data_IF_005365313052
#
_entry.id   IF_005365313052
#
_cell.length_a   1.000
_cell.length_b   1.000
_cell.length_c   1.000
_cell.angle_alpha   90.00
_cell.angle_beta   90.00
_cell.angle_gamma   90.00
#
_symmetry.space_group_name_H-M   'P 1'
#
loop_
_entity.id
_entity.type
_entity.pdbx_description
1 polymer ?
#
# COMPACT_ATOMS: atom_id res chain seq x y z
N UNK A 1 -5.01 -41.30 5.50
CA UNK A 1 -6.58 -40.97 5.52
C UNK A 1 -6.79 -39.54 5.40
N UNK A 2 -7.81 -38.60 3.88
CA UNK A 2 -8.29 -37.55 4.14
C UNK A 2 -9.52 -37.38 4.52
N UNK A 3 -9.71 -36.48 5.93
CA UNK A 3 -11.10 -35.83 6.52
C UNK A 3 -11.68 -35.08 6.17
N UNK A 4 -12.48 -34.41 6.31
CA UNK A 4 -13.30 -33.40 5.68
C UNK A 4 -13.40 -32.49 7.10
N UNK A 5 -12.58 -31.43 7.97
CA UNK A 5 -12.94 -30.93 8.54
C UNK A 5 -14.22 -30.46 8.87
N UNK A 6 -14.62 -30.08 10.25
CA UNK A 6 -15.97 -29.85 10.82
C UNK A 6 -15.39 -28.00 10.66
N UNK A 7 -16.91 -27.48 10.40
CA UNK A 7 -17.39 -26.18 10.07
C UNK A 7 -16.37 -25.18 11.16
N UNK A 8 -16.17 -25.71 12.61
CA UNK A 8 -15.15 -24.81 13.12
C UNK A 8 -14.14 -24.78 13.70
N UNK A 9 -13.60 -26.11 13.04
CA UNK A 9 -12.04 -26.21 12.42
C UNK A 9 -11.26 -25.32 11.19
N UNK A 10 -12.46 -25.43 10.28
CA UNK A 10 -12.04 -24.65 9.08
C UNK A 10 -12.26 -23.36 9.26
N UNK A 11 -13.41 -22.97 9.88
CA UNK A 11 -13.66 -21.14 10.22
C UNK A 11 -12.53 -20.54 10.56
N UNK A 12 -11.70 -21.26 12.02
CA UNK A 12 -10.72 -21.22 12.73
C UNK A 12 -9.37 -21.22 12.34
N UNK A 13 -8.61 -22.02 11.02
CA UNK A 13 -8.31 -21.90 9.75
C UNK A 13 -8.50 -20.51 9.24
N UNK A 14 -9.20 -20.73 8.58
CA UNK A 14 -9.74 -19.39 7.34
C UNK A 14 -9.72 -17.94 8.54
N UNK A 15 -10.06 -17.73 9.48
CA UNK A 15 -9.64 -16.71 10.82
C UNK A 15 -8.31 -16.14 10.79
N UNK A 16 -7.26 -17.17 10.56
CA UNK A 16 -5.65 -17.54 10.50
C UNK A 16 -4.82 -16.76 9.47
N UNK A 17 -5.50 -16.57 8.55
CA UNK A 17 -5.53 -15.84 6.91
C UNK A 17 -6.23 -15.02 7.27
N UNK A 18 -6.87 -14.43 7.77
CA UNK A 18 -7.80 -12.64 7.36
C UNK A 18 -7.52 -11.91 8.78
N UNK A 19 -7.29 -12.61 9.57
CA UNK A 19 -7.03 -12.01 11.59
C UNK A 19 -6.22 -12.69 11.95
N UNK A 20 -4.65 -12.07 11.67
CA UNK A 20 -3.13 -12.29 12.50
C UNK A 20 -3.23 -11.55 13.93
N UNK A 21 -3.23 -10.03 13.90
CA UNK A 21 -3.24 -9.39 15.01
C UNK A 21 -4.56 -8.56 14.91
N UNK A 22 -4.33 -7.97 16.16
CA UNK A 22 -5.49 -6.96 17.12
C UNK A 22 -5.83 -5.62 15.76
N UNK A 23 -4.41 -5.05 15.23
CA UNK A 23 -4.30 -4.22 14.54
C UNK A 23 -5.41 -4.49 12.76
N UNK A 24 -4.97 -5.55 12.25
CA UNK A 24 -5.84 -6.43 11.25
C UNK A 24 -7.55 -6.45 11.74
N UNK A 25 -8.03 -6.77 12.39
CA UNK A 25 -9.39 -6.54 12.86
C UNK A 25 -9.81 -4.88 13.33
N UNK A 26 -9.02 -3.54 13.63
CA UNK A 26 -9.09 -2.34 13.35
C UNK A 26 -9.40 -1.47 12.11
N UNK A 27 -8.52 -2.39 11.30
CA UNK A 27 -8.14 -2.01 9.77
C UNK A 27 -9.87 -2.44 8.69
N UNK A 28 -9.62 -3.83 9.27
CA UNK A 28 -11.37 -4.28 8.05
C UNK A 28 -12.61 -3.88 8.87
N UNK A 29 -12.96 -3.50 10.71
CA UNK A 29 -13.89 -3.07 10.77
C UNK A 29 -14.06 -1.33 10.51
N UNK A 30 -12.55 -0.59 10.50
CA UNK A 30 -12.91 0.75 10.06
C UNK A 30 -12.93 0.81 8.66
N UNK A 31 -11.86 -0.01 7.73
CA UNK A 31 -13.27 -0.53 6.06
C UNK A 31 -14.16 -0.52 5.68
N UNK A 32 -15.35 -0.87 6.98
CA UNK A 32 -16.32 -1.45 6.54
C UNK A 32 -17.66 -0.23 7.01
N UNK A 33 -16.51 0.89 7.94
CA UNK A 33 -17.81 1.79 8.60
C UNK A 33 -17.17 2.84 7.78
N UNK A 34 -15.97 3.02 6.61
CA UNK A 34 -15.80 3.87 5.47
C UNK A 34 -16.75 3.32 4.67
N UNK A 35 -16.89 2.26 3.73
CA UNK A 35 -17.63 2.02 2.74
C UNK A 35 -19.27 1.86 3.21
N UNK A 36 -19.49 1.96 4.20
CA UNK A 36 -20.88 2.40 5.11
C UNK A 36 -21.13 3.82 4.66
N UNK A 37 -20.79 4.39 3.90
CA UNK A 37 -20.45 5.77 3.98
C UNK A 37 -20.42 6.78 5.27
N UNK A 38 -19.81 6.30 6.16
CA UNK A 38 -19.48 6.87 7.71
C UNK A 38 -18.77 8.58 7.67
N UNK A 39 -19.01 9.21 7.89
CA UNK A 39 -18.33 10.70 8.13
C UNK A 39 -17.98 11.09 9.55
N UNK A 40 -18.17 10.18 10.63
CA UNK A 40 -17.70 10.09 11.69
C UNK A 40 -17.74 8.83 12.54
N UNK A 41 -16.75 8.13 12.52
CA UNK A 41 -16.02 7.23 12.83
C UNK A 41 -14.95 7.03 14.55
N UNK A 42 -15.33 6.51 15.80
CA UNK A 42 -14.88 6.36 16.91
C UNK A 42 -14.12 5.29 17.01
N UNK A 43 -13.00 5.08 17.33
CA UNK A 43 -12.26 3.58 17.45
C UNK A 43 -11.22 3.93 18.74
N UNK A 44 -11.89 2.63 19.81
CA UNK A 44 -11.66 2.58 21.25
C UNK A 44 -10.70 1.12 21.43
N UNK A 45 -9.96 1.12 21.64
CA UNK A 45 -8.76 -0.01 22.33
C UNK A 45 -8.44 -0.01 23.83
N UNK A 46 -8.36 -1.40 24.16
CA UNK A 46 -7.55 -1.19 25.47
C UNK A 46 -6.91 -2.62 25.04
N UNK A 47 -5.90 -2.64 26.04
CA UNK A 47 -4.77 -3.86 25.99
C UNK A 47 -3.93 -3.98 24.84
N UNK A 48 -3.83 -3.59 24.32
CA UNK A 48 -3.20 -3.27 22.71
C UNK A 48 -4.41 -4.36 21.77
N UNK A 49 -5.71 -3.46 21.91
CA UNK A 49 -6.74 -4.40 21.24
C UNK A 49 -6.86 -5.85 21.25
N UNK A 50 -6.20 -6.57 22.22
CA UNK A 50 -6.60 -7.53 22.84
C UNK A 50 -7.91 -8.37 23.95
N UNK A 51 -8.07 -6.75 24.78
CA UNK A 51 -9.02 -6.71 25.52
C UNK A 51 -10.12 -6.29 25.23
N UNK A 52 -10.34 -5.30 24.00
CA UNK A 52 -11.21 -4.59 24.02
C UNK A 52 -11.00 -3.50 22.20
N UNK A 53 -11.82 -3.96 21.36
CA UNK A 53 -11.42 -3.16 20.52
C UNK A 53 -13.46 -2.94 20.14
N UNK A 54 -13.44 -1.46 20.09
CA UNK A 54 -15.10 -1.14 19.99
C UNK A 54 -14.80 -0.12 18.75
N UNK A 55 -15.52 -0.27 17.88
CA UNK A 55 -15.67 0.67 16.36
C UNK A 55 -17.44 1.21 16.49
N UNK A 56 -17.27 2.47 16.44
CA UNK A 56 -18.81 3.47 16.48
C UNK A 56 -18.79 4.15 14.92
N UNK A 57 -19.59 4.11 14.32
CA UNK A 57 -19.80 4.57 12.51
C UNK A 57 -21.24 5.36 12.69
N UNK A 58 -21.30 6.19 12.03
CA UNK A 58 -22.68 6.84 11.69
C UNK A 58 -23.10 6.49 10.55
N UNK A 59 -22.42 5.42 10.15
CA UNK A 59 -22.88 5.10 8.32
C UNK A 59 -24.41 4.81 8.22
N UNK A 60 -24.56 4.33 7.12
CA UNK A 60 -26.06 3.59 6.64
C UNK A 60 -26.76 2.54 7.60
N UNK A 61 -26.02 1.87 8.73
CA UNK A 61 -26.69 0.83 9.49
C UNK A 61 -26.82 -0.55 8.57
N UNK A 62 -26.96 -1.24 9.50
CA UNK A 62 -27.64 -3.12 9.22
C UNK A 62 -29.39 -3.42 9.78
N UNK A 63 -29.82 -3.49 8.56
CA UNK A 63 -31.16 -3.89 8.54
C UNK A 63 -31.35 -4.88 9.48
N UNK A 64 -32.53 -5.18 10.74
CA UNK A 64 -32.32 -6.43 11.34
C UNK A 64 -32.23 -7.71 10.56
N UNK A 65 -33.06 -7.82 9.80
CA UNK A 65 -32.75 -9.24 8.90
C UNK A 65 -31.83 -9.48 8.36
N UNK A 66 -31.36 -8.41 8.27
CA UNK A 66 -29.34 -8.96 7.56
C UNK A 66 -28.34 -9.27 9.11
N UNK A 67 -28.34 -8.73 9.99
CA UNK A 67 -28.00 -8.78 11.51
C UNK A 67 -27.51 -10.46 11.28
N UNK A 68 -28.49 -11.14 11.18
CA UNK A 68 -27.94 -12.76 11.57
C UNK A 68 -26.45 -13.26 10.37
N UNK A 69 -26.76 -12.55 9.16
CA UNK A 69 -26.06 -12.70 8.15
C UNK A 69 -24.19 -12.05 7.80
N UNK A 70 -24.21 -11.08 9.34
CA UNK A 70 -23.09 -10.20 9.09
C UNK A 70 -21.70 -11.29 9.86
N UNK A 71 -22.42 -12.26 10.66
CA UNK A 71 -21.67 -13.67 11.35
C UNK A 71 -21.08 -14.74 10.19
N UNK A 72 -22.10 -14.45 9.26
CA UNK A 72 -21.48 -15.99 8.23
C UNK A 72 -20.80 -15.74 6.88
N UNK A 73 -20.09 -16.60 6.87
CA UNK A 73 -18.90 -16.42 5.94
C UNK A 73 -19.23 -16.21 4.68
N UNK A 74 -18.36 -15.62 3.46
CA UNK A 74 -19.01 -15.39 2.29
C UNK A 74 -20.27 -14.52 2.15
N UNK A 75 -20.74 -13.41 2.91
CA UNK A 75 -22.06 -13.14 3.29
C UNK A 75 -21.60 -11.21 3.14
N UNK A 76 -21.72 -10.53 2.02
CA UNK A 76 -21.29 -9.18 1.60
C UNK A 76 -22.61 -8.51 0.75
N UNK A 77 -22.30 -7.39 1.05
CA UNK A 77 -23.01 -6.45 0.48
C UNK A 77 -22.84 -5.76 -0.77
N UNK A 78 -21.37 -5.94 -1.12
CA UNK A 78 -20.12 -4.70 -1.88
C UNK A 78 -19.98 -5.31 -2.98
N UNK A 79 -20.58 -6.99 -3.49
CA UNK A 79 -20.16 -8.17 -4.72
C UNK A 79 -21.63 -8.72 -4.82
N UNK A 80 -22.12 -8.48 -6.06
CA UNK A 80 -23.22 -9.15 -6.73
C UNK A 80 -22.77 -9.94 -7.47
N UNK A 81 -22.42 -9.24 -8.83
CA UNK A 81 -21.59 -10.39 -9.80
C UNK A 81 -20.10 -10.60 -9.56
N UNK A 82 -19.29 -11.55 -10.66
CA UNK A 82 -18.23 -11.81 -10.33
C UNK A 82 -17.41 -10.77 -11.74
N UNK A 83 -17.99 -10.17 -12.38
CA UNK A 83 -17.84 -9.01 -13.13
C UNK A 83 -17.47 -7.90 -12.39
N UNK A 84 -17.93 -7.76 -11.29
CA UNK A 84 -17.74 -6.33 -10.28
C UNK A 84 -16.10 -6.24 -9.48
N UNK A 85 -16.16 -7.89 -9.57
CA UNK A 85 -14.18 -8.08 -9.42
C UNK A 85 -13.01 -7.29 -10.02
N UNK A 86 -13.33 -7.08 -11.51
CA UNK A 86 -12.84 -5.96 -11.95
C UNK A 86 -12.64 -4.34 -11.81
N UNK A 87 -13.66 -4.06 -11.07
CA UNK A 87 -13.89 -2.66 -10.97
C UNK A 87 -14.33 -2.58 -9.35
N UNK A 88 -13.82 -2.90 -8.51
CA UNK A 88 -13.85 -3.09 -6.83
C UNK A 88 -13.87 -1.22 -6.45
N UNK A 89 -14.51 -0.68 -6.20
CA UNK A 89 -14.48 0.86 -5.52
C UNK A 89 -14.66 0.59 -4.34
N UNK A 90 -14.51 -0.31 -3.40
CA UNK A 90 -14.69 -0.85 -2.39
C UNK A 90 -13.46 -1.07 -1.61
N UNK A 91 -13.30 -0.72 -0.56
CA UNK A 91 -12.27 -1.06 0.19
C UNK A 91 -12.01 -2.56 0.91
N UNK A 92 -13.08 -3.13 1.45
CA UNK A 92 -13.45 -4.43 1.41
C UNK A 92 -14.25 -4.82 0.84
N UNK A 93 -14.41 -6.18 0.09
CA UNK A 93 -15.39 -7.02 -0.82
C UNK A 93 -15.11 -8.98 -0.71
N UNK A 94 -14.74 -9.43 0.33
CA UNK A 94 -14.87 -11.19 0.75
C UNK A 94 -15.31 -11.50 1.10
N UNK A 95 -16.44 -10.37 2.30
CA UNK A 95 -17.31 -11.09 2.90
C UNK A 95 -17.33 -11.54 4.26
N UNK A 96 -15.86 -12.28 4.61
CA UNK A 96 -14.82 -12.82 5.58
C UNK A 96 -14.64 -12.52 6.58
N UNK A 97 -14.57 -11.08 6.37
CA UNK A 97 -13.64 -10.43 7.86
C UNK A 97 -14.36 -10.57 8.95
N UNK A 98 -15.28 -10.49 8.79
CA UNK A 98 -16.63 -10.14 10.56
C UNK A 98 -16.55 -11.85 10.81
N UNK A 99 -17.00 -12.49 10.23
CA UNK A 99 -17.15 -13.75 10.35
C UNK A 99 -16.06 -14.50 10.83
N UNK A 100 -14.75 -14.16 10.44
CA UNK A 100 -13.26 -14.68 11.04
C UNK A 100 -13.19 -14.31 12.00
N UNK A 101 -13.63 -12.85 12.52
CA UNK A 101 -13.22 -12.10 13.54
C UNK A 101 -14.42 -12.80 14.69
N UNK A 102 -15.30 -13.22 14.46
CA UNK A 102 -16.33 -13.46 15.26
C UNK A 102 -15.73 -15.04 15.96
N UNK A 103 -15.26 -15.74 14.97
CA UNK A 103 -15.11 -17.27 15.16
C UNK A 103 -13.90 -17.36 16.14
N UNK A 104 -13.24 -16.19 17.03
CA UNK A 104 -11.74 -16.40 17.30
C UNK A 104 -12.01 -14.79 18.55
N UNK A 105 -13.30 -14.35 18.78
CA UNK A 105 -13.78 -13.44 20.00
C UNK A 105 -14.81 -13.73 20.30
N UNK A 106 -14.87 -12.50 21.39
CA UNK A 106 -16.34 -12.57 21.51
C UNK A 106 -16.94 -10.97 21.09
N UNK A 107 -17.78 -10.75 20.40
CA UNK A 107 -18.48 -9.86 19.22
C UNK A 107 -19.73 -9.73 19.37
N UNK A 108 -20.02 -8.60 19.38
CA UNK A 108 -21.34 -7.95 19.46
C UNK A 108 -21.33 -6.50 18.40
N UNK A 109 -22.52 -7.00 17.33
CA UNK A 109 -23.06 -5.89 16.91
C UNK A 109 -23.85 -5.64 17.06
N UNK A 110 -24.16 -4.14 16.91
CA UNK A 110 -25.39 -3.33 17.49
C UNK A 110 -25.33 -2.07 16.11
N UNK A 111 -26.68 -1.93 15.53
CA UNK A 111 -26.89 -1.28 14.67
C UNK A 111 -28.32 -0.74 14.29
N UNK A 112 -28.73 0.08 13.67
CA UNK A 112 -29.75 1.26 13.57
C UNK A 112 -29.70 1.25 11.95
N UNK A 113 -30.87 1.35 11.10
CA UNK A 113 -31.12 2.37 10.17
C UNK A 113 -31.31 3.35 10.41
N UNK A 114 -32.04 4.23 9.23
CA UNK A 114 -32.52 5.58 9.33
C UNK A 114 -33.81 5.35 9.72
N UNK A 115 -34.89 6.19 10.38
CA UNK A 115 -35.94 5.33 10.50
C UNK A 115 -36.73 4.20 10.85
N UNK A 116 -35.45 3.66 11.70
CA UNK A 116 -36.08 1.91 12.55
C UNK A 116 -35.27 2.02 14.08
N UNK A 117 -35.63 0.50 14.49
CA UNK A 117 -35.45 1.01 15.90
C UNK A 117 -33.81 0.02 15.62
N UNK A 118 -32.61 0.53 17.01
CA UNK A 118 -32.11 -0.45 16.97
C UNK A 118 -31.91 -1.75 17.74
N UNK A 119 -31.23 -3.00 17.02
CA UNK A 119 -30.88 -4.05 17.52
C UNK A 119 -29.62 -4.38 17.31
N UNK A 120 -29.49 -5.33 18.50
CA UNK A 120 -28.22 -6.21 18.83
C UNK A 120 -28.14 -7.16 18.88
N UNK A 121 -27.03 -7.83 18.34
CA UNK A 121 -26.38 -9.22 17.98
C UNK A 121 -24.93 -9.79 18.43
N UNK A 122 -25.12 -10.56 19.22
CA UNK A 122 -24.11 -11.35 20.05
C UNK A 122 -23.45 -12.84 19.26
N UNK A 123 -22.06 -12.46 19.18
CA UNK A 123 -21.55 -14.01 19.00
C UNK A 123 -20.50 -14.29 19.34
N UNK A 124 -20.28 -15.40 19.73
CA UNK A 124 -19.07 -15.62 21.44
C UNK A 124 -18.18 -16.98 20.18
N UNK A 125 -17.07 -17.06 20.11
CA UNK A 125 -16.07 -17.81 19.35
C UNK A 125 -16.77 -18.68 18.08
N UNK A 126 -17.80 -17.70 17.28
CA UNK A 126 -18.71 -18.54 16.29
C UNK A 126 -19.68 -19.15 16.51
N UNK A 127 -20.03 -19.25 17.80
CA UNK A 127 -21.68 -19.36 18.12
C UNK A 127 -23.02 -17.95 18.16
N UNK A 128 -23.58 -17.50 17.43
CA UNK A 128 -24.48 -16.36 17.15
C UNK A 128 -25.70 -16.89 18.12
N UNK A 129 -26.07 -15.82 19.02
CA UNK A 129 -27.12 -15.59 20.15
C UNK A 129 -28.52 -15.03 19.27
N UNK A 130 -29.33 -14.48 20.39
CA UNK A 130 -30.15 -14.16 19.46
C UNK A 130 -30.15 -12.42 19.11
N UNK A 131 -31.22 -12.11 18.32
CA UNK A 131 -31.66 -10.46 18.33
C UNK A 131 -32.00 -9.94 19.55
N UNK A 132 -31.91 -9.43 19.87
CA UNK A 132 -32.35 -8.29 21.20
C UNK A 132 -32.34 -6.74 20.46
N UNK A 133 -33.73 -5.97 20.91
CA UNK A 133 -33.88 -4.90 21.02
C UNK A 133 -32.28 -4.37 21.79
N UNK A 134 -32.11 -2.85 21.17
CA UNK A 134 -30.68 -2.07 21.66
C UNK A 134 -31.78 -0.62 21.94
N UNK A 135 -30.14 0.31 22.38
CA UNK A 135 -30.36 1.43 22.10
C UNK A 135 -29.12 1.65 21.69
N UNK A 136 -28.92 3.33 20.54
CA UNK A 136 -27.96 3.72 19.18
C UNK A 136 -28.40 4.19 18.82
N UNK A 137 -27.78 5.41 18.11
CA UNK A 137 -27.77 6.36 16.95
C UNK A 137 -27.96 5.51 15.74
N UNK A 138 -28.09 5.84 14.40
CA UNK A 138 -27.98 5.78 13.33
C UNK A 138 -26.30 5.51 12.90
N UNK A 139 -26.19 4.39 12.46
CA UNK A 139 -25.26 3.77 11.93
C UNK A 139 -24.81 2.37 12.97
N UNK A 140 -23.47 1.65 13.19
CA UNK A 140 -22.93 0.51 13.33
C UNK A 140 -22.13 0.54 14.81
N UNK A 141 -22.70 -0.08 15.96
CA UNK A 141 -21.18 -0.11 16.58
C UNK A 141 -20.71 -1.86 16.80
N UNK A 142 -19.75 -1.95 16.12
CA UNK A 142 -18.62 -3.17 16.47
C UNK A 142 -18.26 -3.56 17.76
N UNK A 143 -18.45 -4.23 18.88
CA UNK A 143 -17.29 -4.31 19.94
C UNK A 143 -17.05 -5.59 19.68
N UNK A 144 -15.29 -6.04 19.72
CA UNK A 144 -14.67 -7.22 19.65
C UNK A 144 -13.89 -7.00 21.16
N UNK A 145 -14.02 -8.27 21.99
CA UNK A 145 -14.00 -8.56 23.55
C UNK A 145 -12.87 -9.76 23.13
N UNK A 146 -12.07 -9.95 24.13
CA UNK A 146 -10.91 -11.26 24.41
C UNK A 146 -10.49 -11.92 22.88
N UNK A 147 -9.76 -11.21 22.45
CA UNK A 147 -9.77 -11.49 21.24
C UNK A 147 -8.38 -13.14 21.03
N UNK A 148 -8.58 -13.88 20.74
CA UNK A 148 -8.26 -15.36 20.82
C UNK A 148 -8.48 -15.80 21.85
N UNK A 149 -9.34 -15.48 22.55
CA UNK A 149 -9.57 -16.37 23.72
C UNK A 149 -9.50 -17.70 23.72
N UNK A 150 -10.36 -18.35 22.49
CA UNK A 150 -10.40 -19.71 22.28
C UNK A 150 -9.32 -20.12 21.11
N UNK A 151 -8.26 -19.22 20.65
CA UNK A 151 -7.26 -19.78 20.03
C UNK A 151 -5.59 -19.22 21.03
N UNK A 152 -5.36 -19.99 21.99
CA UNK A 152 -4.16 -19.53 23.07
C UNK A 152 -2.53 -19.74 22.46
N UNK A 153 -2.42 -20.29 20.85
CA UNK A 153 -1.72 -20.54 20.51
C UNK A 153 -1.13 -19.27 19.90
N UNK A 154 -1.98 -19.08 19.09
CA UNK A 154 -2.29 -17.59 18.33
C UNK A 154 -1.97 -15.77 19.43
N UNK A 155 -2.52 -16.59 20.68
CA UNK A 155 -2.46 -15.24 22.19
C UNK A 155 -1.20 -15.44 21.85
N UNK A 156 -0.12 -16.45 22.20
CA UNK A 156 0.89 -16.44 23.00
C UNK A 156 2.12 -16.01 21.56
N UNK A 157 1.63 -15.39 20.41
CA UNK A 157 2.43 -15.03 19.43
C UNK A 157 2.57 -13.81 18.78
N UNK A 158 1.42 -13.27 19.85
CA UNK A 158 0.65 -11.57 19.91
C UNK A 158 2.12 -10.58 20.22
N UNK A 159 2.49 -10.11 19.81
CA UNK A 159 3.24 -8.69 20.65
C UNK A 159 3.09 -8.39 21.74
N UNK A 160 3.75 -7.57 22.44
CA UNK A 160 3.15 -6.85 23.82
C UNK A 160 2.54 -6.00 23.30
N UNK A 161 1.38 -5.18 24.57
CA UNK A 161 0.39 -4.71 24.27
C UNK A 161 0.52 -2.67 23.76
N UNK A 162 1.79 -2.64 24.32
CA UNK A 162 2.41 -1.51 23.57
C UNK A 162 2.71 -1.65 22.30
N UNK A 163 3.05 -2.77 21.95
CA UNK A 163 3.84 -2.80 20.12
C UNK A 163 2.79 -2.79 19.64
N UNK A 164 1.28 -3.80 19.60
CA UNK A 164 0.19 -4.24 19.18
C UNK A 164 -0.69 -2.18 19.20
N UNK A 165 -0.57 -1.44 20.15
CA UNK A 165 -1.08 -0.35 20.75
C UNK A 165 -0.44 0.56 19.36
N UNK A 166 1.07 0.56 19.20
CA UNK A 166 1.64 1.28 18.62
C UNK A 166 1.60 0.98 16.89
N UNK A 167 0.83 -0.47 16.61
CA UNK A 167 0.88 -1.03 15.44
C UNK A 167 -0.58 -0.04 14.95
N UNK A 168 -1.49 0.11 15.86
CA UNK A 168 -2.98 0.17 15.74
C UNK A 168 -3.09 1.59 15.92
N UNK A 169 -1.90 2.32 16.69
CA UNK A 169 -1.95 3.56 16.46
C UNK A 169 -1.66 4.12 14.77
N UNK A 170 -0.25 2.99 14.33
CA UNK A 170 -0.11 3.65 12.91
C UNK A 170 -1.23 3.35 11.82
N UNK A 171 -1.76 2.52 12.48
CA UNK A 171 -3.13 2.32 10.81
C UNK A 171 -4.46 3.10 10.95
N UNK A 172 -4.02 3.76 12.36
CA UNK A 172 -5.37 4.98 12.53
C UNK A 172 -4.94 6.19 12.27
N UNK A 173 -3.54 6.88 12.32
CA UNK A 173 -3.13 7.64 11.23
C UNK A 173 -2.97 7.58 9.49
N UNK A 174 -3.43 6.44 9.47
CA UNK A 174 -3.23 6.43 8.02
C UNK A 174 -4.58 6.52 7.19
N UNK A 175 -5.37 6.24 8.41
CA UNK A 175 -7.27 6.23 7.76
C UNK A 175 -6.99 7.50 8.21
N UNK A 176 -6.65 8.81 9.44
CA UNK A 176 -7.29 9.57 8.68
C UNK A 176 -6.63 10.45 7.78
N UNK A 177 -5.24 10.28 7.51
CA UNK A 177 -4.35 11.02 6.43
C UNK A 177 -5.46 10.92 5.32
N UNK A 178 -5.49 8.92 5.19
CA UNK A 178 -6.29 8.96 3.51
C UNK A 178 -7.73 9.39 3.51
N UNK A 179 -8.62 9.66 4.85
CA UNK A 179 -9.72 10.36 4.40
C UNK A 179 -10.06 11.51 5.50
N UNK A 180 -9.31 12.14 4.34
CA UNK A 180 -9.10 13.48 5.65
C UNK A 180 -10.51 14.79 5.64
N UNK A 181 -11.83 13.89 4.85
CA UNK A 181 -12.74 14.18 4.88
C UNK A 181 -13.73 13.81 6.61
N UNK A 182 -13.12 12.34 6.86
CA UNK A 182 -14.00 11.83 7.84
C UNK A 182 -13.33 12.25 8.99
N UNK A 183 -14.26 12.62 10.07
CA UNK A 183 -14.07 12.44 11.39
C UNK A 183 -13.39 11.66 12.15
N UNK A 184 -12.56 11.25 12.85
CA UNK A 184 -12.12 10.55 13.56
C UNK A 184 -11.57 10.58 15.14
N UNK A 185 -12.43 9.86 15.65
CA UNK A 185 -11.87 9.85 17.76
C UNK A 185 -11.36 8.25 17.70
N UNK A 186 -9.95 8.52 17.85
CA UNK A 186 -9.50 7.65 18.19
C UNK A 186 -8.98 7.30 19.54
N UNK A 187 -9.35 6.50 20.59
CA UNK A 187 -9.03 6.31 22.12
C UNK A 187 -8.58 5.14 22.53
N UNK A 188 -7.45 5.16 23.51
CA UNK A 188 -6.72 4.20 23.67
C UNK A 188 -6.30 4.14 25.44
N UNK A 189 -6.94 2.76 26.22
CA UNK A 189 -7.73 3.00 27.19
C UNK A 189 -8.21 3.91 27.98
N UNK A 190 -8.76 4.34 27.48
CA UNK A 190 -9.62 5.89 27.66
C UNK A 190 -9.50 6.84 27.30
N UNK A 191 -8.38 7.12 26.44
CA UNK A 191 -7.44 8.68 26.11
C UNK A 191 -7.32 8.81 24.75
N UNK A 192 -7.85 9.48 24.75
CA UNK A 192 -7.91 10.46 23.34
C UNK A 192 -6.70 10.63 22.95
N UNK A 193 -6.51 9.94 21.74
CA UNK A 193 -5.32 9.81 21.36
C UNK A 193 -4.84 10.91 19.75
N UNK A 194 -6.12 10.95 19.05
CA UNK A 194 -6.03 11.27 17.41
C UNK A 194 -7.85 12.02 18.01
N UNK A 195 -8.04 13.18 17.22
CA UNK A 195 -9.40 13.76 16.69
C UNK A 195 -9.11 14.18 15.98
N UNK A 196 -9.73 14.39 14.37
CA UNK A 196 -10.04 14.53 13.53
C UNK A 196 -11.10 15.26 13.03
N UNK A 197 -11.35 16.20 12.82
CA UNK A 197 -12.89 17.10 12.37
C UNK A 197 -13.22 17.07 11.16
N UNK A 198 -12.97 16.44 9.80
CA UNK A 198 -12.85 16.28 8.81
C UNK A 198 -12.41 17.87 7.74
N UNK A 199 -11.38 18.31 8.30
CA UNK A 199 -11.20 19.47 7.76
C UNK A 199 -10.53 19.69 7.26
N UNK A 200 -9.36 18.71 6.33
CA UNK A 200 -8.85 18.44 4.90
C UNK A 200 -7.93 17.96 5.26
N UNK A 201 -6.58 17.88 4.26
CA UNK A 201 -5.51 17.02 4.44
C UNK A 201 -4.72 17.96 5.46
N UNK A 202 -4.69 18.98 5.45
CA UNK A 202 -3.34 19.96 6.32
C UNK A 202 -3.81 19.76 7.48
N UNK A 203 -4.92 19.74 7.86
CA UNK A 203 -5.69 19.25 9.59
C UNK A 203 -5.53 18.22 9.88
N UNK A 204 -5.48 17.46 9.46
CA UNK A 204 -5.22 15.94 9.44
C UNK A 204 -3.68 15.51 9.63
N UNK A 205 -3.07 16.38 8.86
CA UNK A 205 -1.10 16.20 8.69
C UNK A 205 -1.01 16.49 10.29
N UNK A 206 -1.88 18.16 10.37
CA UNK A 206 -1.49 19.06 12.07
C UNK A 206 -1.53 17.87 12.80
N UNK A 207 -2.78 17.35 13.42
CA UNK A 207 -3.73 16.30 14.37
C UNK A 207 -2.64 15.31 14.36
N UNK A 208 -1.73 14.20 13.41
CA UNK A 208 -1.31 13.12 13.65
C UNK A 208 0.36 13.31 13.70
N UNK A 209 0.81 14.60 13.30
CA UNK A 209 2.43 14.88 13.03
C UNK A 209 2.67 15.60 13.61
N UNK A 210 1.96 17.05 14.30
CA UNK A 210 2.13 18.33 15.05
C UNK A 210 1.75 19.28 13.76
N UNK A 211 1.51 20.41 14.59
CA UNK A 211 1.30 21.33 13.51
C UNK A 211 2.75 22.62 12.88
N UNK A 212 3.83 21.93 13.54
CA UNK A 212 5.02 22.42 13.19
C UNK A 212 5.55 21.59 11.46
N UNK A 213 4.77 20.33 11.81
CA UNK A 213 5.03 19.69 10.38
C UNK A 213 4.26 20.05 8.82
N UNK A 214 3.38 21.27 8.73
CA UNK A 214 2.96 21.83 8.27
C UNK A 214 3.72 23.10 7.76
N UNK A 215 4.42 23.69 8.81
CA UNK A 215 5.27 24.62 8.35
C UNK A 215 6.69 24.14 7.53
N UNK A 216 7.14 22.91 8.00
CA UNK A 216 8.13 22.72 6.99
C UNK A 216 7.93 21.91 5.81
N UNK A 217 6.87 21.91 5.06
CA UNK A 217 5.93 21.16 4.22
C UNK A 217 5.65 22.25 2.85
N UNK A 218 5.93 21.78 1.88
CA UNK A 218 5.36 21.83 0.63
C UNK A 218 4.18 21.16 0.29
N UNK A 219 3.66 21.94 0.21
CA UNK A 219 1.94 21.23 -0.89
C UNK A 219 2.70 20.98 -2.03
N UNK A 220 1.83 19.85 -2.54
CA UNK A 220 1.76 19.36 -3.80
C UNK A 220 0.72 19.22 -4.52
N UNK A 221 0.40 19.45 -5.70
CA UNK A 221 -0.80 19.19 -6.69
C UNK A 221 -0.68 19.36 -8.19
N UNK A 222 -0.22 18.33 -8.82
CA UNK A 222 0.35 18.58 -10.15
C UNK A 222 -0.19 16.86 -10.66
N UNK A 223 -0.43 17.38 -11.97
CA UNK A 223 -1.47 16.74 -12.93
C UNK A 223 0.22 16.14 -13.98
N UNK A 224 0.52 14.96 -14.49
CA UNK A 224 1.81 14.34 -15.27
C UNK A 224 1.17 13.18 -16.03
N UNK A 225 1.35 12.82 -17.07
CA UNK A 225 1.32 11.78 -17.97
C UNK A 225 -0.11 10.92 -17.37
N UNK A 226 -1.43 11.97 -17.14
CA UNK A 226 -2.60 11.25 -16.46
C UNK A 226 -2.31 11.18 -15.25
N UNK A 227 -1.16 11.40 -14.66
CA UNK A 227 -1.05 10.52 -13.13
C UNK A 227 -1.45 12.41 -12.37
N UNK A 228 -2.70 12.17 -11.32
CA UNK A 228 -2.56 12.95 -10.53
C UNK A 228 -1.77 12.89 -9.11
N UNK A 229 -0.66 13.43 -9.13
CA UNK A 229 -0.10 13.53 -7.74
C UNK A 229 -0.33 15.07 -6.82
N UNK A 230 -0.55 14.65 -5.50
CA UNK A 230 -1.65 15.53 -4.64
C UNK A 230 -0.77 15.33 -3.11
N UNK A 231 -0.57 16.22 -2.48
CA UNK A 231 -0.29 16.05 -1.38
C UNK A 231 0.70 16.68 -0.50
N UNK A 232 1.72 16.24 0.58
CA UNK A 232 2.97 17.49 1.14
C UNK A 232 3.96 16.39 1.25
N UNK A 233 4.71 17.06 1.14
CA UNK A 233 6.49 16.37 1.40
C UNK A 233 7.43 17.88 2.24
N UNK A 234 8.57 16.96 3.01
CA UNK A 234 8.98 17.93 3.93
C UNK A 234 9.72 19.13 2.86
N UNK A 235 10.13 19.69 3.44
CA UNK A 235 11.11 21.17 2.88
C UNK A 235 12.45 19.98 3.19
N UNK A 236 14.10 21.10 2.18
CA UNK A 236 15.30 20.36 2.32
C UNK A 236 15.36 19.71 3.69
N UNK A 237 15.39 20.46 4.96
CA UNK A 237 15.78 20.30 6.03
C UNK A 237 14.72 19.89 7.15
N UNK A 238 13.44 19.37 6.64
CA UNK A 238 12.72 18.25 6.99
C UNK A 238 12.96 17.04 7.10
N UNK A 239 13.98 16.47 7.96
CA UNK A 239 14.23 14.89 7.72
C UNK A 239 13.47 14.17 9.00
N UNK A 240 13.89 12.99 8.50
CA UNK A 240 13.25 11.78 10.11
C UNK A 240 14.55 11.14 9.84
N UNK A 241 13.95 10.69 11.19
CA UNK A 241 15.41 9.61 11.62
C UNK A 241 15.18 8.31 10.85
N UNK A 242 13.54 7.21 10.64
CA UNK A 242 13.24 6.66 10.00
C UNK A 242 11.55 6.62 8.84
N UNK A 243 11.38 5.48 8.43
CA UNK A 243 10.58 5.57 6.79
C UNK A 243 9.27 5.67 7.39
N UNK A 244 8.91 5.85 8.81
CA UNK A 244 7.74 5.39 9.26
C UNK A 244 6.57 6.47 9.48
N UNK A 245 7.39 7.90 8.95
CA UNK A 245 6.86 8.85 8.40
C UNK A 245 6.66 9.70 6.54
N UNK A 246 6.68 8.06 6.21
CA UNK A 246 6.02 8.09 4.26
C UNK A 246 5.33 7.29 4.10
N UNK A 247 4.23 8.01 4.16
CA UNK A 247 3.17 7.31 3.08
C UNK A 247 2.57 7.70 1.92
N UNK A 248 2.11 6.35 1.46
CA UNK A 248 2.40 6.54 0.21
C UNK A 248 0.63 6.11 -0.05
N UNK A 249 -0.41 6.40 -0.80
CA UNK A 249 -1.76 6.39 -1.06
C UNK A 249 -1.59 6.30 -2.87
N UNK A 250 -2.50 5.21 -3.50
CA UNK A 250 -2.63 4.74 -4.85
C UNK A 250 -4.19 4.53 -4.47
N UNK A 251 -5.12 5.33 -5.61
CA UNK A 251 -6.36 5.17 -5.64
C UNK A 251 -7.10 5.62 -4.52
N UNK A 252 -6.63 6.09 -2.99
CA UNK A 252 -7.13 6.33 -1.94
C UNK A 252 -7.03 4.90 -1.00
N UNK A 253 -5.85 4.08 -1.58
CA UNK A 253 -5.42 2.87 -0.75
C UNK A 253 -3.82 3.24 -0.13
N UNK A 254 -3.93 2.99 1.14
CA UNK A 254 -2.47 3.32 1.16
C UNK A 254 -1.28 1.96 0.86
N UNK A 255 -0.18 2.18 0.56
CA UNK A 255 0.68 1.32 -0.64
C UNK A 255 1.66 1.39 0.39
N UNK A 256 2.70 0.41 -0.48
CA UNK A 256 4.47 -0.04 0.24
C UNK A 256 4.99 -0.36 -0.99
N UNK A 257 5.57 0.74 -1.63
CA UNK A 257 6.16 0.54 -3.13
C UNK A 257 7.18 0.47 -3.18
N UNK A 258 8.24 0.17 -3.88
CA UNK A 258 9.63 0.30 -4.04
C UNK A 258 9.93 1.78 -4.65
N UNK A 259 9.38 1.37 -5.67
CA UNK A 259 9.61 2.24 -7.29
C UNK A 259 9.04 4.03 -6.82
N UNK A 260 7.89 4.02 -6.19
CA UNK A 260 7.76 5.48 -5.56
C UNK A 260 8.45 5.59 -4.33
N UNK A 261 8.76 4.61 -3.57
CA UNK A 261 9.89 4.87 -2.48
C UNK A 261 10.92 5.52 -2.60
N UNK A 262 11.40 5.11 -4.30
CA UNK A 262 13.01 5.25 -4.64
C UNK A 262 12.74 6.69 -5.52
N UNK A 263 11.92 6.87 -6.52
CA UNK A 263 11.68 8.13 -6.81
C UNK A 263 12.22 9.35 -5.69
N UNK A 264 11.11 9.11 -4.70
CA UNK A 264 10.84 10.05 -3.68
C UNK A 264 12.34 10.12 -3.00
N UNK A 265 12.80 9.08 -2.46
CA UNK A 265 14.40 9.30 -2.29
C UNK A 265 15.07 9.65 -3.05
N UNK A 266 15.10 9.48 -4.19
CA UNK A 266 16.15 9.80 -5.26
C UNK A 266 16.08 11.29 -5.76
N UNK A 267 14.75 12.47 -5.28
CA UNK A 267 14.68 13.67 -5.58
C UNK A 267 15.30 14.26 -4.43
N UNK A 268 15.26 13.69 -3.59
CA UNK A 268 15.96 14.06 -2.14
C UNK A 268 17.22 13.81 -2.26
N UNK A 269 18.24 13.49 -2.52
CA UNK A 269 19.24 12.47 -2.67
C UNK A 269 20.89 13.94 -2.37
N UNK A 270 20.24 14.86 -3.03
CA UNK A 270 21.05 16.17 -3.01
C UNK A 270 20.75 16.68 -1.71
N UNK A 271 20.19 16.57 -1.00
CA UNK A 271 19.75 17.85 0.17
C UNK A 271 19.82 17.00 1.43
N UNK A 272 19.31 15.68 1.56
CA UNK A 272 19.75 15.13 2.72
C UNK A 272 20.39 14.16 2.88
N UNK A 273 21.09 13.94 4.67
CA UNK A 273 22.56 13.07 4.79
C UNK A 273 22.39 11.76 4.67
N UNK A 274 23.53 10.99 4.42
CA UNK A 274 22.92 9.25 5.03
C UNK A 274 22.61 9.25 5.71
N UNK A 275 21.49 8.48 6.11
CA UNK A 275 20.44 7.65 7.36
C UNK A 275 19.95 8.77 7.67
N UNK A 276 19.34 10.03 6.89
CA UNK A 276 17.54 10.73 6.77
C UNK A 276 16.74 10.21 6.03
N UNK A 277 15.82 10.31 6.16
CA UNK A 277 14.48 10.63 5.35
C UNK A 277 13.90 11.11 5.24
N UNK A 278 13.75 11.40 4.12
CA UNK A 278 12.14 12.24 3.25
C UNK A 278 10.92 12.04 4.28
N UNK A 279 10.27 13.17 5.22
CA UNK A 279 8.84 13.32 5.38
C UNK A 279 8.16 13.42 3.91
N UNK A 280 7.26 12.46 3.84
CA UNK A 280 5.79 12.54 2.95
C UNK A 280 4.84 12.00 3.19
N UNK A 281 3.59 12.48 2.83
CA UNK A 281 2.26 12.32 2.53
C UNK A 281 2.06 12.58 1.31
N UNK A 282 1.91 11.71 0.32
CA UNK A 282 1.47 11.20 -0.88
C UNK A 282 0.26 10.92 -1.83
N UNK A 283 -0.97 11.18 -2.38
CA UNK A 283 -1.43 10.32 -2.80
C UNK A 283 -1.27 10.43 -4.40
N UNK A 284 -0.84 9.18 -5.32
CA UNK A 284 -1.46 9.04 -6.86
C UNK A 284 -3.04 8.67 -6.88
N UNK A 285 -4.03 9.11 -7.90
CA UNK A 285 -4.74 9.17 -8.72
C UNK A 285 -4.03 8.73 -9.60
N UNK A 286 -4.36 7.23 -10.35
CA UNK A 286 -4.00 6.69 -11.25
C UNK A 286 -5.29 6.42 -12.00
N UNK A 287 -5.53 6.30 -13.41
CA UNK A 287 -6.15 5.24 -14.19
C UNK A 287 -6.34 3.78 -13.65
N UNK A 288 -6.89 2.87 -13.74
CA UNK A 288 -7.31 1.66 -13.20
C UNK A 288 -6.31 0.32 -14.58
N UNK A 289 -6.72 1.13 -15.57
CA UNK A 289 -5.68 0.01 -16.50
C UNK A 289 -4.25 -0.07 -16.38
N UNK A 290 -3.50 1.19 -15.72
CA UNK A 290 -2.27 1.39 -15.61
C UNK A 290 -1.66 0.47 -14.16
N UNK A 291 -2.73 0.69 -13.13
CA UNK A 291 -2.34 0.04 -11.77
C UNK A 291 -3.48 -1.58 -11.82
N UNK A 292 -2.12 -2.62 -11.31
CA UNK A 292 -3.05 -3.59 -10.70
C UNK A 292 -2.76 -3.35 -9.17
N UNK A 293 -3.67 -3.74 -7.95
CA UNK A 293 -3.95 -3.81 -6.66
C UNK A 293 -3.75 -4.72 -5.82
N UNK A 294 -4.22 -6.13 -6.80
CA UNK A 294 -4.46 -7.30 -6.48
C UNK A 294 -3.19 -8.63 -6.33
N UNK A 295 -2.68 -7.34 -6.05
CA UNK A 295 -1.14 -8.36 -5.86
C UNK A 295 -1.04 -9.35 -4.76
N UNK A 296 -1.34 -8.86 -3.81
CA UNK A 296 -0.56 -9.67 -2.23
C UNK A 296 -2.25 -9.49 -1.49
N UNK A 297 -2.18 -10.63 -0.83
CA UNK A 297 -3.42 -10.44 0.26
C UNK A 297 -3.61 -9.35 1.05
N UNK A 298 -2.88 -8.98 1.45
CA UNK A 298 -2.59 -7.28 2.63
C UNK A 298 -3.33 -6.54 1.63
N UNK A 299 -3.37 -6.53 -0.19
CA UNK A 299 -3.65 -5.38 -0.57
C UNK A 299 -2.33 -4.38 -0.28
N UNK A 300 -1.10 -4.46 0.19
CA UNK A 300 -0.21 -3.15 0.62
C UNK A 300 0.89 -3.44 -0.23
N UNK A 301 0.53 -3.93 -1.55
CA UNK A 301 1.20 -3.60 -2.67
C UNK A 301 0.75 -3.29 -4.15
N UNK A 302 1.49 -2.83 -5.12
CA UNK A 302 0.60 -2.20 -6.22
C UNK A 302 1.95 -3.17 -7.35
N UNK A 303 1.66 -3.37 -8.28
CA UNK A 303 1.82 -3.15 -9.72
C UNK A 303 1.29 -2.23 -10.60
N UNK A 304 2.72 -1.58 -11.27
CA UNK A 304 2.32 -0.48 -12.57
C UNK A 304 2.65 -1.28 -14.05
N UNK A 305 1.92 -1.07 -14.58
CA UNK A 305 2.06 -1.37 -16.47
C UNK A 305 3.97 -0.60 -16.95
N UNK A 306 3.82 0.25 -16.41
CA UNK A 306 5.31 0.82 -16.09
C UNK A 306 5.71 1.63 -15.51
N UNK A 307 6.43 1.15 -14.35
CA UNK A 307 7.20 1.23 -13.59
C UNK A 307 8.19 2.66 -13.87
N UNK A 308 8.48 3.21 -15.32
CA UNK A 308 9.58 3.98 -15.32
C UNK A 308 8.48 5.47 -15.69
N UNK A 309 7.33 5.77 -16.32
CA UNK A 309 6.65 6.43 -16.39
C UNK A 309 5.85 6.91 -15.23
N UNK A 310 6.06 5.88 -14.10
CA UNK A 310 5.46 6.65 -12.48
C UNK A 310 6.53 7.19 -12.07
N UNK A 311 7.38 6.34 -12.28
CA UNK A 311 8.94 6.42 -11.63
C UNK A 311 9.36 8.47 -11.77
N UNK A 312 9.80 8.45 -13.01
CA UNK A 312 9.96 9.73 -13.62
C UNK A 312 8.66 10.75 -13.75
N UNK A 313 7.92 10.79 -13.38
CA UNK A 313 6.57 11.32 -13.06
C UNK A 313 6.34 12.03 -11.81
N UNK A 314 6.90 11.29 -11.32
CA UNK A 314 6.48 11.01 -9.54
C UNK A 314 8.34 12.21 -9.26
N UNK A 315 9.14 11.56 -9.35
CA UNK A 315 10.38 12.06 -9.28
C UNK A 315 10.69 13.68 -9.74
N UNK A 316 10.32 13.96 -11.24
CA UNK A 316 10.67 15.25 -11.82
C UNK A 316 9.41 16.37 -11.11
N UNK A 317 8.59 15.97 -9.82
CA UNK A 317 7.71 16.76 -10.16
C UNK A 317 7.74 16.91 -8.33
N UNK A 318 8.85 16.13 -7.66
CA UNK A 318 9.16 16.11 -6.28
C UNK A 318 10.42 17.08 -6.35
N UNK A 319 11.50 17.05 -7.17
CA UNK A 319 12.29 17.48 -7.86
C UNK A 319 12.21 19.34 -7.83
N UNK A 320 11.09 19.33 -9.27
CA UNK A 320 11.18 20.69 -9.10
C UNK A 320 9.90 21.58 -8.20
N UNK A 321 9.60 21.05 -6.79
CA UNK A 321 9.29 21.67 -5.71
C UNK A 321 10.70 21.63 -5.17
N UNK A 322 11.13 20.81 -5.04
CA UNK A 322 12.58 20.82 -3.99
C UNK A 322 13.14 22.29 -4.60
N UNK A 323 13.91 22.38 -5.59
CA UNK A 323 14.36 23.38 -6.74
C UNK A 323 13.88 24.60 -6.29
N UNK A 324 12.45 24.88 -5.77
CA UNK A 324 11.85 26.05 -5.92
C UNK A 324 11.59 26.64 -7.57
N UNK A 325 11.49 26.06 -8.39
CA UNK A 325 10.99 26.26 -9.89
C UNK A 325 9.21 25.61 -9.93
N UNK A 326 8.70 27.09 -9.28
CA UNK A 326 7.37 26.36 -9.42
C UNK A 326 6.98 26.92 -10.94
N UNK A 327 7.77 27.62 -11.78
CA UNK A 327 7.53 27.61 -13.06
C UNK A 327 7.59 26.51 -13.79
N UNK A 328 7.98 25.52 -13.22
CA UNK A 328 8.46 24.17 -14.15
C UNK A 328 7.40 23.73 -13.44
N UNK A 329 6.66 23.61 -12.45
CA UNK A 329 4.95 22.90 -11.91
C UNK A 329 4.08 23.50 -12.91
N UNK A 330 4.27 25.04 -13.02
CA UNK A 330 3.15 25.86 -14.08
C UNK A 330 3.05 25.27 -15.61
N UNK A 331 4.51 24.94 -16.27
CA UNK A 331 4.31 23.99 -17.29
C UNK A 331 4.25 23.20 -17.58
N UNK A 332 4.08 22.38 -16.60
CA UNK A 332 3.73 20.75 -16.85
C UNK A 332 2.20 20.90 -16.46
N UNK A 333 1.41 21.71 -16.09
CA UNK A 333 0.14 21.87 -15.88
C UNK A 333 -0.66 22.68 -16.92
N UNK A 334 0.43 23.42 -17.70
CA UNK A 334 -0.01 24.29 -18.87
C UNK A 334 0.03 23.33 -20.08
N UNK A 335 1.13 22.33 -20.46
CA UNK A 335 1.56 22.05 -21.53
C UNK A 335 0.53 21.18 -22.13
N UNK A 336 0.04 20.39 -20.69
CA UNK A 336 -1.35 19.41 -20.67
C UNK A 336 -3.04 19.89 -21.34
N UNK A 337 -3.05 21.35 -21.12
CA UNK A 337 -4.05 22.18 -21.12
C UNK A 337 -3.73 22.77 -22.77
N UNK A 338 -2.48 23.07 -23.54
CA UNK A 338 -2.75 23.49 -24.46
C UNK A 338 -2.83 22.08 -26.10
N UNK A 339 -2.09 20.88 -25.11
CA UNK A 339 -2.09 19.82 -25.83
C UNK A 339 -3.62 19.22 -25.83
N UNK A 340 -4.20 19.19 -25.10
CA UNK A 340 -6.01 18.62 -25.08
C UNK A 340 -6.65 20.17 -25.72
N UNK A 341 -6.51 21.31 -25.48
CA UNK A 341 -7.09 22.27 -26.59
C UNK A 341 -6.58 22.50 -27.54
N UNK A 342 -5.49 21.91 -28.16
CA UNK A 342 -5.20 21.85 -29.66
C UNK A 342 -5.79 20.73 -30.43
N UNK A 343 -6.08 19.77 -29.36
CA UNK A 343 -6.62 18.14 -30.36
C UNK A 343 -8.00 18.52 -30.51
N UNK A 344 -8.77 19.24 -29.54
CA UNK A 344 -10.85 19.60 -29.40
C UNK A 344 -11.02 20.77 -30.68
N UNK A 345 -9.55 21.53 -31.13
CA UNK A 345 -9.63 22.59 -32.34
C UNK A 345 -9.08 22.16 -33.77
N UNK A 346 -9.00 20.51 -34.07
CA UNK A 346 -9.24 20.05 -35.37
C UNK A 346 -10.22 20.31 -35.75
N UNK A 347 -10.63 21.65 -36.73
CA UNK A 347 -11.97 20.61 -37.41
C UNK A 347 -11.96 19.38 -38.65
N UNK A 348 -12.47 19.00 -38.43
CA UNK A 348 -13.12 17.79 -39.40
C UNK A 348 -12.88 18.02 -40.61
N UNK A 349 -11.88 18.90 -41.20
CA UNK A 349 -11.20 19.02 -42.66
C UNK A 349 -11.26 17.38 -42.92
N UNK A 350 -11.68 17.54 -44.50
CA UNK A 350 -11.45 16.47 -45.35
C UNK A 350 -10.01 15.68 -45.32
N UNK A 351 -9.99 14.30 -45.62
CA UNK A 351 -9.78 13.85 -45.48
C UNK A 351 -8.75 13.86 -47.14
N UNK A 352 -7.59 14.19 -47.19
CA UNK A 352 -7.37 14.05 -48.51
C UNK A 352 -6.99 12.56 -48.68
N UNK A 353 -7.20 12.45 -50.04
CA UNK A 353 -7.49 10.63 -50.35
C UNK A 353 -6.03 10.30 -51.12
N UNK A 354 -4.62 9.76 -49.77
CA UNK A 354 -3.42 9.72 -50.65
C UNK A 354 -3.33 8.52 -51.28
N UNK A 355 -2.61 8.51 -51.81
CA UNK A 355 -2.56 7.16 -53.12
C UNK A 355 -1.83 6.37 -52.79
N UNK A 356 -2.31 5.55 -52.61
CA UNK A 356 -1.85 3.93 -52.39
C UNK A 356 -0.50 3.93 -53.21
N UNK A 357 0.69 4.19 -52.93
CA UNK A 357 1.89 3.88 -53.45
C UNK A 357 2.32 2.78 -53.04
N UNK A 358 2.65 1.51 -53.73
CA UNK A 358 3.39 0.37 -53.68
C UNK A 358 4.59 -0.16 -53.01
N UNK A 359 4.86 -1.04 -52.54
CA UNK A 359 6.19 -1.11 -51.43
C UNK A 359 7.29 -1.40 -52.46
N UNK A 360 7.04 -1.39 -53.82
CA UNK A 360 8.31 -1.20 -54.40
C UNK A 360 8.74 0.40 -54.98
N UNK A 361 7.98 1.11 -54.87
CA UNK A 361 8.41 2.49 -55.07
C UNK A 361 8.71 3.48 -53.93
N UNK A 362 8.64 3.04 -52.76
CA UNK A 362 9.27 3.49 -51.31
C UNK A 362 10.83 3.36 -51.29
N UNK A 363 11.28 2.17 -51.68
CA UNK A 363 12.48 1.97 -51.83
C UNK A 363 13.63 2.56 -52.57
N UNK A 364 13.21 3.87 -53.70
CA UNK A 364 13.96 3.95 -54.29
C UNK A 364 14.13 5.52 -54.59
N UNK A 365 13.86 6.28 -52.76
CA UNK A 365 13.72 7.42 -52.62
C UNK A 365 14.41 7.72 -51.15
N UNK A 366 15.10 7.25 -50.84
CA UNK A 366 16.31 7.16 -49.68
C UNK A 366 17.71 7.03 -50.16
N UNK A 367 18.31 7.91 -50.56
CA UNK A 367 19.97 7.84 -50.77
C UNK A 367 20.05 8.83 -49.93
N UNK A 368 20.81 9.17 -48.64
CA UNK A 368 21.36 10.21 -48.25
C UNK A 368 22.58 10.32 -48.89
N UNK A 369 22.88 11.29 -49.42
CA UNK A 369 23.86 12.04 -49.91
C UNK A 369 25.17 12.43 -48.60
N UNK A 370 26.05 11.81 -47.62
CA UNK A 370 26.86 12.31 -46.94
C UNK A 370 28.24 12.80 -47.37
N UNK A 371 27.79 14.06 -47.49
CA UNK A 371 29.08 15.05 -47.72
C UNK A 371 29.56 15.36 -46.81
N UNK A 372 30.90 15.27 -46.05
CA UNK A 372 31.43 16.35 -44.96
C UNK A 372 31.58 17.52 -45.32
N UNK A 373 30.50 18.29 -44.92
CA UNK A 373 31.01 20.17 -44.05
C UNK A 373 32.33 20.02 -43.32
N UNK A 374 33.03 20.39 -43.79
CA UNK A 374 34.40 21.27 -42.87
C UNK A 374 34.26 22.21 -42.08
N UNK A 375 33.68 22.51 -40.99
CA UNK A 375 33.22 24.11 -40.47
C UNK A 375 34.35 23.63 -39.35
N UNK A 376 35.82 25.10 -39.09
CA UNK A 376 36.37 25.59 -38.37
C UNK A 376 35.40 25.63 -37.24
N UNK A 377 36.21 25.76 -35.85
CA UNK A 377 36.35 26.75 -34.59
C UNK A 377 35.61 25.97 -33.81
N UNK A 378 36.13 24.86 -33.26
CA UNK A 378 35.77 24.60 -31.91
C UNK A 378 35.90 25.29 -30.69
N UNK A 379 35.19 25.60 -29.43
CA UNK A 379 36.20 26.39 -28.48
C UNK A 379 36.59 25.59 -27.63
N UNK A 380 38.26 25.47 -26.78
CA UNK A 380 37.99 24.66 -26.01
C UNK A 380 37.78 24.93 -23.99
N UNK A 381 36.72 24.08 -24.55
CA UNK A 381 36.88 23.51 -23.12
C UNK A 381 37.80 22.79 -22.24
N UNK A 382 38.21 23.03 -21.02
CA UNK A 382 39.35 22.34 -20.44
C UNK A 382 38.12 21.29 -19.74
N UNK A 383 38.75 19.98 -19.83
CA UNK A 383 37.93 19.30 -19.65
C UNK A 383 38.02 18.64 -17.72
N UNK A 384 37.94 18.42 -16.70
CA UNK A 384 38.46 18.46 -15.19
C UNK A 384 38.70 17.18 -15.56
N UNK A 385 40.39 16.88 -14.98
CA UNK A 385 40.76 15.67 -14.82
C UNK A 385 39.52 14.49 -14.44
N UNK A 386 39.89 13.55 -15.02
CA UNK A 386 39.17 11.87 -15.13
C UNK A 386 39.54 11.36 -13.65
N UNK A 387 38.33 11.13 -12.77
CA UNK A 387 38.70 10.59 -11.65
C UNK A 387 39.43 9.45 -11.67
N UNK A 388 40.60 8.37 -11.20
CA UNK A 388 41.21 7.52 -10.96
C UNK A 388 40.35 6.56 -11.46
N UNK A 389 40.09 5.47 -13.08
CA UNK A 389 39.58 3.87 -12.99
C UNK A 389 40.13 3.37 -11.91
N UNK A 390 39.44 2.72 -10.90
CA UNK A 390 39.89 1.69 -9.96
C UNK A 390 39.68 0.66 -11.25
N UNK A 391 40.70 0.07 -11.20
CA UNK A 391 40.65 -1.05 -12.47
C UNK A 391 40.23 -2.27 -11.09
N UNK A 392 39.24 -2.76 -10.98
CA UNK A 392 38.81 -3.53 -10.33
C UNK A 392 39.16 -4.79 -11.10
N UNK A 393 40.74 -5.88 -10.34
CA UNK A 393 40.94 -6.93 -10.96
C UNK A 393 40.39 -8.33 -10.75
N UNK A 394 39.48 -9.05 -11.76
CA UNK A 394 38.80 -9.96 -11.68
C UNK A 394 39.44 -11.36 -11.19
N UNK A 395 38.97 -11.51 -9.94
CA UNK A 395 39.79 -12.80 -9.48
C UNK A 395 40.47 -13.64 -10.17
N UNK A 396 41.34 -14.55 -10.48
CA UNK A 396 42.07 -15.75 -11.36
C UNK A 396 41.03 -17.22 -10.93
N UNK A 397 40.87 -18.10 -11.70
CA UNK A 397 39.77 -18.74 -11.47
C UNK A 397 40.49 -19.65 -10.25
N UNK A 398 41.51 -19.92 -9.89
CA UNK A 398 42.24 -21.01 -9.15
C UNK A 398 42.29 -20.05 -7.45
N UNK A 399 42.00 -18.45 -7.76
CA UNK A 399 41.69 -17.63 -6.35
C UNK A 399 40.06 -17.93 -6.27
N UNK A 400 39.72 -18.43 -6.52
CA UNK A 400 37.80 -18.27 -6.76
C UNK A 400 37.86 -19.95 -6.15
N UNK A 401 38.29 -20.78 -6.71
CA UNK A 401 38.55 -22.36 -5.98
C UNK A 401 39.50 -22.89 -4.80
N UNK A 402 40.33 -22.19 -4.37
CA UNK A 402 40.56 -22.08 -2.92
C UNK A 402 40.08 -21.31 -2.06
N UNK A 403 39.37 -19.73 -2.38
CA UNK A 403 38.31 -19.30 -1.22
C UNK A 403 37.23 -20.47 -0.64
N UNK A 404 36.80 -21.13 -2.20
CA UNK A 404 35.41 -21.99 -1.96
C UNK A 404 35.94 -23.22 -1.13
N UNK A 405 37.50 -23.70 -1.47
CA UNK A 405 37.92 -24.80 -0.59
C UNK A 405 38.19 -24.30 1.12
N UNK A 406 38.56 -23.23 1.19
CA UNK A 406 38.74 -22.81 2.65
C UNK A 406 37.26 -22.14 3.04
N UNK A 407 35.80 -22.61 2.49
CA UNK A 407 34.78 -22.20 3.29
C UNK A 407 34.08 -23.32 2.97
N UNK A 408 34.45 -24.39 2.20
CA UNK A 408 34.49 -25.54 2.61
C UNK A 408 34.88 -26.15 3.85
N UNK A 409 36.25 -25.99 4.38
CA UNK A 409 36.97 -26.45 5.43
C UNK A 409 36.06 -25.63 6.67
N UNK A 410 35.80 -24.40 6.65
CA UNK A 410 35.23 -23.73 7.62
C UNK A 410 34.01 -24.58 8.09
N UNK A 411 33.01 -24.86 6.95
CA UNK A 411 31.95 -25.28 7.57
C UNK A 411 31.59 -26.56 8.09
N UNK A 412 33.07 -27.18 7.66
CA UNK A 412 33.17 -28.70 8.33
C UNK A 412 33.63 -28.76 9.45
N UNK A 413 34.45 -27.21 10.19
CA UNK A 413 35.32 -27.25 11.25
C UNK A 413 34.17 -26.42 12.29
N UNK A 414 32.72 -25.94 12.17
CA UNK A 414 31.76 -25.67 12.64
C UNK A 414 30.91 -26.69 13.07
N UNK A 415 31.20 -27.73 13.20
CA UNK A 415 30.11 -29.05 13.85
C UNK A 415 28.68 -28.72 14.55
N UNK A 416 28.42 -28.01 13.61
CA UNK A 416 26.64 -28.23 13.97
C UNK A 416 26.42 -28.82 12.58
N UNK A 417 26.41 -30.04 12.79
CA UNK A 417 25.68 -31.57 11.99
C UNK A 417 24.48 -31.38 12.30
N UNK A 418 23.73 -31.14 11.41
CA UNK A 418 22.52 -31.41 10.87
C UNK A 418 22.90 -31.91 9.21
N UNK A 419 23.32 -33.61 9.67
CA UNK A 419 23.44 -34.07 8.44
C UNK A 419 22.37 -33.87 7.11
N UNK A 420 22.43 -33.12 6.16
CA UNK A 420 21.31 -32.53 5.05
C UNK A 420 21.69 -33.79 3.94
N UNK A 421 20.96 -34.60 3.80
CA UNK A 421 21.04 -35.56 2.73
C UNK A 421 20.57 -34.81 1.42
N UNK A 422 21.96 -35.18 0.67
CA UNK A 422 22.11 -34.61 -0.81
C UNK A 422 20.24 -34.68 -1.77
N UNK A 423 19.95 -35.70 -1.51
CA UNK A 423 18.66 -36.31 -2.34
C UNK A 423 17.37 -35.58 -1.91
N UNK A 424 17.43 -34.17 -0.61
CA UNK A 424 16.26 -33.67 -0.59
C UNK A 424 16.56 -31.95 -1.37
N UNK A 425 17.63 -31.81 -2.54
CA UNK A 425 17.09 -30.51 -2.80
C UNK A 425 16.86 -30.56 -4.33
N UNK A 426 16.09 -30.00 -4.17
CA UNK A 426 15.73 -29.46 -5.75
C UNK A 426 16.70 -28.45 -6.54
N UNK A 427 17.13 -28.48 -7.17
CA UNK A 427 17.86 -27.39 -7.96
C UNK A 427 16.87 -26.60 -8.90
N UNK A 428 16.39 -25.36 -8.97
CA UNK A 428 15.79 -24.56 -9.32
C UNK A 428 16.52 -23.74 -10.15
N UNK A 429 17.29 -23.31 -10.56
CA UNK A 429 18.06 -22.22 -11.52
C UNK A 429 19.41 -21.48 -10.86
N UNK A 430 19.82 -20.58 -11.70
CA UNK A 430 20.52 -19.66 -10.93
C UNK A 430 20.27 -18.29 -10.81
N UNK A 431 20.67 -17.13 -9.69
CA UNK A 431 20.39 -15.93 -9.57
C UNK A 431 21.59 -15.26 -9.76
N UNK A 432 21.13 -14.51 -10.42
CA UNK A 432 22.48 -12.89 -11.23
C UNK A 432 23.67 -14.38 -11.57
N UNK A 433 23.96 -14.86 -11.86
CA UNK A 433 25.50 -15.83 -12.38
C UNK A 433 25.73 -16.39 -11.29
N UNK A 434 25.91 -15.63 -10.17
CA UNK A 434 26.26 -16.06 -8.66
C UNK A 434 26.13 -17.26 -7.52
N UNK A 435 24.67 -17.30 -7.49
CA UNK A 435 23.90 -18.32 -6.49
C UNK A 435 23.15 -19.04 -7.22
N UNK A 436 23.33 -20.48 -6.89
CA UNK A 436 22.04 -21.76 -7.35
C UNK A 436 21.35 -21.66 -6.10
N UNK A 437 20.04 -21.82 -6.78
CA UNK A 437 18.55 -21.98 -6.12
C UNK A 437 18.64 -23.09 -5.76
N UNK A 438 18.30 -23.99 -4.64
CA UNK A 438 17.87 -24.74 -4.18
C UNK A 438 16.59 -24.70 -3.56
N UNK A 439 15.54 -25.77 -3.34
CA UNK A 439 14.03 -25.96 -2.58
C UNK A 439 14.22 -27.05 -2.26
N UNK A 440 14.33 -27.29 -0.65
CA UNK A 440 13.58 -28.28 0.29
C UNK A 440 12.63 -28.63 0.15
N UNK A 441 12.26 -29.66 -0.14
CA UNK A 441 10.55 -30.19 0.32
C UNK A 441 10.32 -30.26 1.65
N UNK A 442 10.00 -29.60 2.76
CA UNK A 442 9.36 -29.19 4.08
C UNK A 442 8.33 -30.40 4.23
N UNK A 443 8.16 -31.95 4.11
CA UNK A 443 7.35 -32.51 4.92
C UNK A 443 7.00 -31.92 6.18
N UNK A 444 5.66 -31.31 6.21
CA UNK A 444 5.50 -30.57 7.41
C UNK A 444 4.85 -32.68 8.08
N UNK A 445 5.27 -33.01 9.08
CA UNK A 445 4.67 -34.17 10.18
C UNK A 445 3.50 -33.51 10.69
#
# INVERSE_FOLDING_TARGET
>A
MIHILTADVYNRIAAGEVVDRPYSVVKELVENAIDAGADDIAVEIEGGGKTLIRITDNGCGIAREDLPRVYLPHATSKLQSAEELFCINTLGFRGEAVASIASVSKMSVTSRTEGAEAFSLCCEGGVTGEIVPAAGDRGTEMKVEDLFFNTPARLKFLKSDAQEESDITNIMARFILSRPEIRFTYSVNGKVRYRSYGDGLAAALANVYGAETIENCYEICADKHGIRLRGFIGNQNFSKANRSYQSLFVNGRYVVNQTLSAAVTNAYASYLMKRQYPFYVLFLDLPSEIVDVNVHPNKADVRFADNQIIYGSVYSVISAVLDGNSRALEYLVRGEREETKRAERIPAAEQPVVPQMSYAEAKKQVAFDLTPVKSGIAPQFLAPDDPPVLKVRQPDRKEIEDVFAENQRYLRDKSVQEKIEPDTLLYKGELFRTYLLYEREIAFI
#
